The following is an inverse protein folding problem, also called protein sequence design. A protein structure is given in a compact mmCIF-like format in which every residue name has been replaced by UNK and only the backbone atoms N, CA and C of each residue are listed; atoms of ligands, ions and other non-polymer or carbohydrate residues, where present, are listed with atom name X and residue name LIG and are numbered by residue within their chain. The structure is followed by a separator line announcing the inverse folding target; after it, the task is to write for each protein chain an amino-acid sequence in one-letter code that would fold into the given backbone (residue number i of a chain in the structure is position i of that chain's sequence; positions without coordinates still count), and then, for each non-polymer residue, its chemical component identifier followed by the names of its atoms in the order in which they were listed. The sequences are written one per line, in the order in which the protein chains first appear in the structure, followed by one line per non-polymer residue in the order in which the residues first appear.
data_IF_097100786142
#
_entry.id   IF_097100786142
#
_cell.length_a   1.000
_cell.length_b   1.000
_cell.length_c   1.000
_cell.angle_alpha   90.00
_cell.angle_beta   90.00
_cell.angle_gamma   90.00
#
_symmetry.space_group_name_H-M   'P 1'
#
loop_
_entity.id
_entity.type
_entity.pdbx_description
1 polymer ?
#
# COMPACT_ATOMS: atom_id res chain seq x y z
N UNK A 1 8.97 2.83 -10.40
CA UNK A 1 7.59 1.66 -10.09
C UNK A 1 7.45 1.09 -11.27
N UNK A 2 7.13 1.19 -12.54
CA UNK A 2 6.17 0.74 -13.42
C UNK A 2 6.89 -0.61 -13.39
N UNK A 3 8.31 -1.05 -13.17
CA UNK A 3 8.89 -2.32 -12.92
C UNK A 3 8.37 -2.94 -12.14
N UNK A 4 7.51 -2.65 -10.87
CA UNK A 4 7.17 -3.24 -9.91
C UNK A 4 6.02 -3.41 -10.51
N UNK A 5 5.10 -3.19 -11.23
CA UNK A 5 3.34 -3.12 -12.10
C UNK A 5 3.85 -4.25 -12.71
N UNK A 6 4.33 -4.11 -13.59
CA UNK A 6 4.90 -5.24 -14.89
C UNK A 6 5.12 -6.49 -13.82
N UNK A 7 6.25 -6.82 -12.70
CA UNK A 7 6.29 -7.69 -12.45
C UNK A 7 5.41 -8.31 -11.23
N UNK A 8 3.92 -7.22 -11.17
CA UNK A 8 3.02 -7.82 -10.06
C UNK A 8 1.87 -8.68 -11.59
N UNK A 9 2.02 -7.92 -12.59
CA UNK A 9 1.37 -8.53 -13.52
C UNK A 9 1.79 -10.31 -14.36
N UNK A 10 2.82 -9.84 -14.61
CA UNK A 10 4.18 -11.29 -14.84
C UNK A 10 3.60 -12.43 -13.71
N UNK A 11 3.95 -11.94 -12.56
CA UNK A 11 3.47 -13.26 -11.03
C UNK A 11 1.98 -13.44 -11.30
N UNK A 12 0.82 -12.20 -11.78
CA UNK A 12 -0.07 -12.54 -11.82
C UNK A 12 -0.72 -13.75 -12.79
N UNK A 13 -0.46 -13.63 -14.09
CA UNK A 13 -0.28 -14.56 -14.68
C UNK A 13 0.41 -15.73 -14.95
N UNK A 14 1.88 -16.03 -14.70
CA UNK A 14 2.27 -17.12 -14.14
C UNK A 14 1.67 -18.02 -12.77
N UNK A 15 1.46 -17.23 -11.97
CA UNK A 15 0.53 -18.17 -10.83
C UNK A 15 -1.11 -18.50 -11.26
N UNK A 16 -1.54 -17.84 -12.09
CA UNK A 16 -2.94 -18.42 -12.72
C UNK A 16 -2.78 -19.56 -14.15
N UNK A 17 -1.84 -19.28 -14.66
CA UNK A 17 -1.42 -20.41 -15.45
C UNK A 17 -0.88 -21.64 -14.59
N UNK A 18 -0.11 -21.70 -13.70
CA UNK A 18 0.17 -23.10 -12.73
C UNK A 18 -0.64 -23.55 -11.97
N UNK A 19 -1.98 -23.08 -11.17
CA UNK A 19 -2.88 -23.27 -10.62
C UNK A 19 -4.17 -23.38 -12.22
N UNK A 20 -4.09 -23.40 -13.45
CA UNK A 20 -4.52 -24.03 -14.08
C UNK A 20 -6.17 -23.03 -14.25
N UNK A 21 -5.63 -21.86 -13.70
CA UNK A 21 -6.98 -20.96 -13.81
C UNK A 21 -7.09 -19.60 -14.83
N UNK A 22 -8.24 -19.11 -14.38
CA UNK A 22 -8.17 -17.94 -15.67
C UNK A 22 -7.56 -16.35 -15.45
N UNK A 23 -7.05 -16.40 -13.89
CA UNK A 23 -6.73 -15.37 -13.31
C UNK A 23 -6.35 -15.79 -12.17
N UNK A 24 -5.94 -14.53 -11.18
CA UNK A 24 -5.70 -14.73 -10.09
C UNK A 24 -5.72 -13.53 -9.50
N UNK A 25 -5.38 -13.19 -7.96
CA UNK A 25 -5.68 -12.41 -7.03
C UNK A 25 -4.54 -11.62 -6.67
N UNK A 26 -4.20 -10.29 -6.65
CA UNK A 26 -3.56 -9.10 -6.44
C UNK A 26 -3.66 -9.49 -4.75
N UNK A 27 -2.30 -9.30 -4.08
CA UNK A 27 -2.77 -9.37 -2.45
C UNK A 27 -2.21 -7.81 -2.48
N UNK A 28 -1.50 -6.79 -2.27
CA UNK A 28 -0.72 -5.56 -1.81
C UNK A 28 -1.32 -5.35 -0.13
N UNK A 29 -0.01 -5.28 0.51
CA UNK A 29 0.27 -4.98 1.77
C UNK A 29 0.95 -3.45 1.63
N UNK A 30 0.65 -2.36 2.51
CA UNK A 30 1.49 -1.36 2.25
C UNK A 30 1.81 -0.29 0.90
N UNK A 31 2.84 -0.44 0.95
CA UNK A 31 3.54 0.19 -0.79
C UNK A 31 3.20 -0.90 -1.20
N UNK A 32 2.76 -2.12 -1.48
CA UNK A 32 2.37 -3.39 -2.08
C UNK A 32 1.16 -2.86 -2.62
N UNK A 33 -0.33 -2.40 -1.75
CA UNK A 33 -1.49 -2.05 -2.35
C UNK A 33 -1.14 -1.17 -3.17
N UNK A 34 -0.46 -0.10 -3.30
CA UNK A 34 0.10 1.06 -4.40
C UNK A 34 0.61 -0.07 -5.79
N UNK A 35 1.30 -1.23 -5.71
CA UNK A 35 2.26 -1.76 -6.79
C UNK A 35 0.41 -2.08 -7.51
N UNK A 36 -0.25 -2.64 -6.91
CA UNK A 36 -1.69 -3.59 -6.96
C UNK A 36 -2.64 -2.47 -7.34
N UNK A 37 -2.27 -1.77 -7.35
CA UNK A 37 -3.44 -0.16 -8.20
C UNK A 37 -2.67 -0.03 -8.88
N UNK A 38 -1.53 0.24 -9.35
CA UNK A 38 -0.68 0.44 -10.74
C UNK A 38 -0.71 -0.32 -11.62
N UNK A 39 -0.84 -1.86 -11.26
CA UNK A 39 -0.70 -3.18 -12.23
C UNK A 39 -1.89 -3.34 -12.79
N UNK A 40 -3.10 -2.83 -12.04
CA UNK A 40 -4.43 -2.53 -13.14
C UNK A 40 -4.49 -1.37 -13.71
N UNK A 41 -4.09 -0.41 -13.58
CA UNK A 41 -3.97 0.91 -14.28
C UNK A 41 -3.96 0.67 -15.50
N UNK A 42 -4.38 1.57 -16.49
CA UNK A 42 -4.63 1.65 -18.13
C UNK A 42 -5.38 0.97 -18.51
N UNK A 43 -6.64 0.35 -17.79
CA UNK A 43 -7.92 -0.12 -18.59
C UNK A 43 -7.57 -1.58 -19.18
N UNK A 44 -8.33 -2.27 -20.00
CA UNK A 44 -8.22 -3.33 -20.10
C UNK A 44 -7.18 -3.96 -21.17
N UNK A 45 -6.27 -2.88 -22.26
CA UNK A 45 -5.41 -3.19 -23.11
C UNK A 45 -3.73 -2.77 -21.91
N UNK A 46 -3.66 -3.16 -20.63
CA UNK A 46 -3.06 -3.07 -19.80
C UNK A 46 -2.33 -4.11 -19.63
N UNK A 47 -2.44 -5.63 -20.27
CA UNK A 47 -2.14 -6.41 -19.46
C UNK A 47 -2.15 -7.42 -18.59
N UNK A 48 -3.38 -6.83 -18.00
CA UNK A 48 -3.87 -6.94 -16.61
C UNK A 48 -5.40 -7.67 -16.17
N UNK A 49 -5.76 -8.73 -17.88
CA UNK A 49 -6.47 -9.79 -17.97
C UNK A 49 -6.18 -10.99 -16.95
N UNK A 50 -4.88 -10.79 -16.31
CA UNK A 50 -4.88 -12.39 -15.67
C UNK A 50 -5.19 -12.05 -14.33
N UNK A 51 -5.17 -11.02 -14.13
CA UNK A 51 -5.57 -10.42 -12.42
C UNK A 51 -7.61 -10.40 -12.00
N UNK A 52 -7.79 -11.09 -11.43
CA UNK A 52 -9.17 -11.12 -10.85
C UNK A 52 -9.61 -10.24 -10.05
N UNK A 53 -8.70 -9.84 -9.16
CA UNK A 53 -9.15 -8.51 -8.10
C UNK A 53 -7.86 -8.45 -7.44
N UNK A 54 -8.45 -7.09 -6.43
CA UNK A 54 -7.54 -6.47 -5.28
C UNK A 54 -7.79 -7.06 -4.18
N UNK A 55 -7.27 -7.06 -3.21
CA UNK A 55 -6.85 -7.39 -1.92
C UNK A 55 -5.58 -6.26 -1.48
N UNK A 56 -6.05 -4.80 -0.82
CA UNK A 56 -5.54 -4.04 -0.54
C UNK A 56 -5.27 -4.01 1.03
N UNK A 57 -4.44 -4.11 1.74
CA UNK A 57 -4.04 -4.33 3.33
C UNK A 57 -3.54 -3.37 3.83
N UNK A 58 -3.66 -2.27 4.66
CA UNK A 58 -3.24 -1.01 5.47
C UNK A 58 -2.40 -0.87 4.21
N UNK A 59 -3.22 -0.25 3.05
CA UNK A 59 -2.76 0.81 1.85
C UNK A 59 -3.00 2.27 2.23
N UNK A 60 -2.16 3.12 1.59
CA UNK A 60 -2.73 4.11 1.50
C UNK A 60 -3.61 5.12 0.69
N UNK A 61 -4.67 5.47 1.06
CA UNK A 61 -5.52 6.03 0.24
C UNK A 61 -5.69 7.74 -0.47
N UNK A 62 -4.48 8.53 0.32
CA UNK A 62 -4.08 9.41 -0.37
C UNK A 62 -2.55 9.11 -0.96
N UNK A 63 -2.53 10.73 -1.79
CA UNK A 63 -1.08 10.78 -2.98
C UNK A 63 0.35 10.22 -1.72
N UNK A 64 0.78 9.45 -1.83
CA UNK A 64 2.04 8.76 -1.38
C UNK A 64 3.09 10.14 -0.45
N UNK A 65 3.29 10.95 -1.56
CA UNK A 65 4.13 12.56 -0.36
C UNK A 65 3.25 13.20 -0.05
N UNK A 66 1.83 12.74 0.32
CA UNK A 66 1.44 13.14 1.76
C UNK A 66 1.30 12.44 2.74
N UNK A 67 1.12 11.27 2.58
CA UNK A 67 1.36 10.40 3.46
C UNK A 67 2.95 10.39 4.31
N UNK A 68 3.89 10.02 3.16
CA UNK A 68 5.07 9.96 3.48
C UNK A 68 5.36 11.35 4.50
N UNK A 69 5.05 12.84 4.13
CA UNK A 69 4.97 14.00 4.93
C UNK A 69 4.63 13.54 6.49
N UNK A 70 2.88 13.17 6.25
CA UNK A 70 2.40 13.22 7.90
C UNK A 70 3.19 11.62 8.60
N UNK A 71 3.97 11.03 8.40
CA UNK A 71 5.25 10.00 8.58
C UNK A 71 6.18 10.89 9.07
N UNK A 72 6.57 11.46 8.47
CA UNK A 72 8.14 12.59 8.75
C UNK A 72 7.74 13.05 9.92
N UNK A 73 6.69 14.03 9.89
CA UNK A 73 6.37 15.35 10.76
C UNK A 73 6.06 14.28 12.26
N UNK A 74 5.74 13.34 12.15
CA UNK A 74 5.78 12.55 13.47
C UNK A 74 6.67 11.70 13.98
N UNK A 75 7.37 11.63 13.27
CA UNK A 75 8.93 10.54 13.49
C UNK A 75 9.89 11.35 13.64
N UNK A 76 10.27 12.64 12.70
CA UNK A 76 11.79 13.21 12.79
C UNK A 76 11.72 14.41 13.68
N UNK A 77 12.90 14.72 15.13
CA UNK A 77 12.70 15.73 15.44
C UNK A 77 13.47 16.79 14.46
N UNK A 78 13.21 18.25 14.88
CA UNK A 78 13.65 19.73 13.89
C UNK A 78 15.75 19.55 14.31
N UNK A 79 16.35 19.86 13.46
CA UNK A 79 15.92 20.40 12.08
C UNK A 79 15.71 19.13 11.01
N UNK A 80 16.12 18.13 11.19
CA UNK A 80 15.54 17.03 10.36
C UNK A 80 14.58 16.87 9.52
N UNK A 81 13.29 17.42 10.05
CA UNK A 81 11.52 17.01 9.45
C UNK A 81 12.57 18.18 8.63
N UNK A 82 12.46 19.83 8.96
CA UNK A 82 12.57 20.50 8.05
C UNK A 82 13.60 20.27 6.32
N UNK A 83 14.63 19.59 7.06
CA UNK A 83 15.36 19.10 5.45
C UNK A 83 15.07 17.88 4.76
N UNK A 84 14.13 17.31 5.91
CA UNK A 84 13.24 16.12 5.00
C UNK A 84 12.21 16.27 4.55
N UNK A 85 12.00 17.78 4.61
CA UNK A 85 10.06 18.20 3.44
C UNK A 85 10.86 18.81 2.56
N UNK A 86 12.50 19.49 2.53
CA UNK A 86 12.32 20.54 1.33
C UNK A 86 13.08 19.59 0.14
N UNK A 87 13.79 18.03 0.96
CA UNK A 87 13.74 17.29 0.07
C UNK A 87 12.79 16.40 -0.69
N UNK A 88 11.77 16.24 -0.24
CA UNK A 88 10.70 16.09 -0.81
C UNK A 88 10.03 17.00 -1.65
N UNK A 89 9.80 17.98 -1.31
CA UNK A 89 9.15 18.81 -2.69
C UNK A 89 10.03 19.01 -3.76
N UNK A 90 11.37 18.97 -3.53
CA UNK A 90 12.17 18.69 -4.98
C UNK A 90 11.79 17.46 -5.63
N UNK A 91 11.76 16.26 -5.19
CA UNK A 91 11.83 14.84 -5.43
C UNK A 91 9.94 15.07 -5.88
N UNK A 92 8.64 15.23 -5.40
CA UNK A 92 7.78 15.62 -5.77
C UNK A 92 7.42 16.50 -7.46
N UNK A 93 8.86 16.95 -7.14
CA UNK A 93 8.80 18.03 -8.65
C UNK A 93 9.77 17.32 -10.12
N UNK A 94 9.98 16.07 -9.14
CA UNK A 94 10.79 15.32 -10.73
C UNK A 94 12.29 15.39 -10.31
N UNK A 95 12.86 16.19 -9.48
CA UNK A 95 14.06 16.70 -9.56
C UNK A 95 15.24 16.17 -7.94
N UNK A 96 15.88 15.65 -8.21
CA UNK A 96 17.00 14.83 -7.96
C UNK A 96 17.69 15.86 -6.70
N UNK A 97 18.21 15.50 -5.19
CA UNK A 97 19.17 16.62 -4.53
C UNK A 97 20.61 15.27 -3.64
N UNK A 98 21.70 16.19 -4.46
CA UNK A 98 22.74 14.87 -4.23
C UNK A 98 23.25 15.02 -2.84
N UNK A 99 23.10 16.15 -1.99
CA UNK A 99 23.55 16.00 -0.63
C UNK A 99 22.53 16.21 0.45
N UNK A 100 21.88 14.55 0.66
CA UNK A 100 21.14 14.33 1.55
C UNK A 100 21.98 14.20 2.97
N UNK A 101 21.01 14.62 4.13
CA UNK A 101 21.63 14.45 5.24
C UNK A 101 22.06 12.65 5.58
N UNK A 102 23.20 12.66 6.09
CA UNK A 102 23.50 11.11 6.70
C UNK A 102 22.12 10.40 7.67
N UNK A 103 21.52 11.38 8.09
CA UNK A 103 20.40 10.88 9.16
C UNK A 103 19.46 10.71 8.48
N UNK A 104 19.02 10.96 7.10
CA UNK A 104 18.47 10.75 6.16
C UNK A 104 18.45 9.81 5.28
N UNK A 105 19.42 9.20 4.84
CA UNK A 105 19.86 8.45 3.68
C UNK A 105 19.42 7.31 3.76
N UNK A 106 18.76 6.54 4.80
CA UNK A 106 17.82 5.57 4.67
C UNK A 106 16.74 5.57 3.77
N UNK A 107 16.17 6.87 3.74
CA UNK A 107 15.09 7.42 2.94
C UNK A 107 15.55 7.97 1.94
N UNK A 108 16.67 8.90 1.93
CA UNK A 108 16.77 9.87 0.81
C UNK A 108 17.90 9.78 0.25
N UNK A 109 18.80 8.80 0.05
CA UNK A 109 19.64 8.63 -0.68
C UNK A 109 19.92 8.73 -2.42
N UNK A 110 20.81 9.73 -2.51
CA UNK A 110 21.23 9.46 -4.14
C UNK A 110 20.03 8.10 -5.00
N UNK A 111 20.89 6.76 -4.76
CA UNK A 111 20.25 5.64 -5.07
C UNK A 111 18.82 5.38 -4.88
N UNK A 112 18.50 6.01 -4.07
CA UNK A 112 16.68 5.86 -3.64
C UNK A 112 15.94 6.83 -4.58
N UNK A 113 16.51 8.23 -4.62
CA UNK A 113 15.34 9.38 -5.11
C UNK A 113 14.23 8.47 -6.45
N UNK A 114 15.02 8.26 -7.62
CA UNK A 114 14.35 7.89 -8.71
C UNK A 114 13.35 6.61 -8.44
N UNK A 115 13.79 5.84 -7.36
CA UNK A 115 12.13 4.97 -6.76
C UNK A 115 11.31 6.10 -6.40
N UNK A 116 11.36 7.10 -5.38
CA UNK A 116 10.51 7.97 -5.12
C UNK A 116 9.75 8.83 -5.95
N UNK A 117 10.83 9.40 -6.77
CA UNK A 117 10.39 10.21 -7.93
C UNK A 117 9.37 9.69 -8.63
N UNK A 118 9.23 7.99 -8.71
CA UNK A 118 8.52 7.52 -10.00
C UNK A 118 6.99 7.03 -8.99
N UNK A 119 6.92 7.13 -7.60
CA UNK A 119 5.51 6.52 -7.14
C UNK A 119 5.12 7.92 -6.17
N UNK A 120 5.78 9.00 -5.80
CA UNK A 120 5.37 9.87 -4.77
C UNK A 120 4.14 10.88 -5.55
N UNK A 121 3.84 10.83 -6.83
CA UNK A 121 2.74 11.66 -7.65
C UNK A 121 1.85 11.10 -7.21
N UNK A 122 1.50 9.59 -7.56
CA UNK A 122 0.62 8.37 -7.85
C UNK A 122 -0.32 8.71 -6.55
N UNK A 123 -2.05 9.06 -7.12
CA UNK A 123 -3.13 9.15 -6.62
C UNK A 123 -3.43 7.82 -6.14
N UNK A 124 -3.52 7.00 -5.26
CA UNK A 124 -4.21 5.33 -4.90
C UNK A 124 -5.92 5.67 -5.70
N UNK A 125 -6.17 6.60 -4.60
CA UNK A 125 -8.05 6.94 -4.66
C UNK A 125 -7.91 6.95 -6.36
N UNK A 126 -7.27 7.78 -6.92
CA UNK A 126 -7.97 8.42 -8.21
C UNK A 126 -7.52 6.72 -9.15
N UNK A 127 -6.75 5.68 -8.87
CA UNK A 127 -6.29 4.42 -9.65
C UNK A 127 -6.73 3.55 -9.61
N UNK A 128 -7.58 3.26 -7.96
CA UNK A 128 -8.79 2.37 -7.80
C UNK A 128 -10.47 3.08 -8.17
N UNK A 129 -10.41 4.25 -8.05
CA UNK A 129 -11.73 4.76 -9.08
C UNK A 129 -11.70 4.63 -10.26
N UNK A 130 -10.71 4.34 -10.99
CA UNK A 130 -10.64 3.86 -12.71
C UNK A 130 -10.59 2.30 -12.56
N UNK A 131 -10.19 1.59 -11.43
CA UNK A 131 -10.71 -0.16 -11.63
C UNK A 131 -11.78 -0.82 -11.72
N UNK A 132 -11.88 -1.41 -12.76
CA UNK A 132 -13.51 -1.64 -12.84
C UNK A 132 -13.95 -3.67 -12.26
N UNK A 133 -12.85 -3.98 -11.26
CA UNK A 133 -13.12 -5.21 -10.37
C UNK A 133 -12.88 -5.16 -9.57
N UNK A 134 -13.30 -6.33 -8.85
CA UNK A 134 -13.62 -6.07 -7.32
C UNK A 134 -12.35 -6.01 -6.36
N UNK A 135 -12.50 -5.01 -5.67
CA UNK A 135 -11.33 -4.73 -4.49
C UNK A 135 -11.87 -4.75 -2.92
N UNK A 136 -11.38 -5.12 -2.62
CA UNK A 136 -11.03 -5.74 -1.04
C UNK A 136 -10.16 -4.32 -0.37
N UNK A 137 -10.81 -3.91 0.73
CA UNK A 137 -9.92 -2.93 1.37
C UNK A 137 -9.86 -3.04 2.89
N UNK A 138 -8.66 -3.75 3.45
CA UNK A 138 -8.71 -4.06 4.87
C UNK A 138 -7.89 -3.19 5.51
N UNK A 139 -7.67 -2.45 7.01
CA UNK A 139 -7.43 -1.78 8.06
C UNK A 139 -7.75 -2.34 9.23
N UNK A 140 -6.53 -2.08 10.11
CA UNK A 140 -6.26 -2.29 10.91
C UNK A 140 -6.56 -0.92 12.23
N UNK A 141 -7.44 -0.71 13.17
CA UNK A 141 -7.68 0.78 13.56
C UNK A 141 -6.42 0.53 14.44
N UNK A 142 -5.23 -0.06 15.03
CA UNK A 142 -4.12 0.49 15.64
C UNK A 142 -2.97 0.46 14.88
N UNK A 143 -3.37 0.59 13.38
CA UNK A 143 -1.95 1.06 12.39
C UNK A 143 -1.29 2.10 12.91
N UNK A 144 -0.41 2.44 13.16
CA UNK A 144 0.32 3.48 13.35
C UNK A 144 1.21 4.01 12.13
N UNK A 145 1.33 3.60 11.23
CA UNK A 145 1.74 3.86 9.52
C UNK A 145 0.97 4.51 8.85
N UNK A 146 -0.27 3.98 8.55
CA UNK A 146 -1.45 4.32 7.35
C UNK A 146 -3.25 4.09 8.19
N UNK A 147 -3.47 5.71 8.82
CA UNK A 147 -4.40 5.37 9.16
C UNK A 147 -5.87 4.83 8.69
N UNK A 148 -7.15 4.96 9.41
CA UNK A 148 -8.53 4.54 8.92
C UNK A 148 -8.84 5.48 7.68
N UNK A 149 -8.53 6.67 8.22
CA UNK A 149 -9.03 7.86 7.08
C UNK A 149 -8.32 7.52 5.42
N UNK A 150 -7.49 6.74 5.17
CA UNK A 150 -6.85 6.19 4.46
C UNK A 150 -7.53 4.80 3.57
N UNK A 151 -8.17 4.23 4.44
CA UNK A 151 -8.85 2.91 3.95
C UNK A 151 -10.41 3.46 3.57
N UNK A 152 -10.91 4.91 4.43
CA UNK A 152 -11.85 5.13 4.32
C UNK A 152 -11.93 6.19 2.69
N UNK A 153 -10.93 6.35 2.52
CA UNK A 153 -10.38 7.82 0.91
C UNK A 153 -10.64 6.46 -0.10
N UNK A 154 -10.37 5.51 0.09
CA UNK A 154 -10.04 4.32 -0.75
C UNK A 154 -11.96 3.77 -1.30
N UNK A 155 -12.44 3.74 -0.09
CA UNK A 155 -14.15 2.78 -0.27
C UNK A 155 -14.81 3.89 -0.57
N UNK A 156 -14.44 5.51 -0.28
CA UNK A 156 -15.05 6.40 -0.85
C UNK A 156 -14.68 6.61 -2.68
N UNK A 157 -13.83 6.12 -3.03
CA UNK A 157 -13.17 6.42 -4.53
C UNK A 157 -13.86 5.25 -5.58
N UNK A 158 -14.16 3.95 -4.62
CA UNK A 158 -15.11 3.49 -5.51
C UNK A 158 -16.08 2.32 -4.39
N UNK A 159 -17.21 3.09 -4.65
CA UNK A 159 -18.42 2.42 -3.99
C UNK A 159 -18.41 1.31 -4.12
N UNK A 160 -17.88 0.56 -5.02
CA UNK A 160 -18.34 -0.88 -5.00
C UNK A 160 -17.00 -2.03 -4.51
N UNK A 161 -15.93 -1.59 -3.87
CA UNK A 161 -15.22 -1.74 -3.20
C UNK A 161 -15.89 -2.21 -1.59
N UNK A 162 -15.53 -3.35 -1.00
CA UNK A 162 -15.42 -3.84 0.40
C UNK A 162 -14.53 -3.00 1.09
N UNK A 163 -15.02 -2.56 2.12
CA UNK A 163 -14.00 -1.84 3.50
C UNK A 163 -14.45 -2.78 4.32
N UNK A 164 -13.46 -3.27 5.14
CA UNK A 164 -12.94 -3.98 6.45
C UNK A 164 -12.17 -3.28 7.35
N UNK A 165 -13.07 -3.14 8.53
CA UNK A 165 -11.45 -2.20 9.51
C UNK A 165 -11.81 -3.54 10.52
N UNK A 166 -10.86 -3.55 11.17
CA UNK A 166 -10.21 -4.63 12.58
C UNK A 166 -9.70 -3.79 13.30
N UNK A 167 -10.74 -4.17 14.30
CA UNK A 167 -10.20 -3.22 15.75
C UNK A 167 -9.08 -3.91 16.04
N UNK A 168 -8.20 -2.96 16.73
CA UNK A 168 -6.96 -3.12 17.59
C UNK A 168 -6.33 -3.99 16.84
N UNK A 169 -5.96 -4.24 15.68
CA UNK A 169 -5.59 -4.80 14.52
C UNK A 169 -4.17 -3.57 14.11
N UNK A 170 -3.13 -3.97 14.06
CA UNK A 170 -1.93 -3.09 13.58
C UNK A 170 -1.26 -3.41 12.27
N UNK A 171 -0.46 -2.26 11.20
CA UNK A 171 0.18 -2.31 10.13
C UNK A 171 0.44 -3.64 9.91
N UNK A 172 1.05 -4.76 10.59
CA UNK A 172 1.76 -5.87 10.37
C UNK A 172 0.46 -6.66 10.70
N UNK A 173 -1.16 -6.65 10.82
CA UNK A 173 -2.21 -7.33 10.70
C UNK A 173 -2.17 -8.44 11.75
N UNK A 174 -1.63 -7.82 13.13
CA UNK A 174 -1.41 -8.33 14.37
C UNK A 174 -2.14 -7.44 15.27
N UNK A 175 -3.04 -8.39 16.21
CA UNK A 175 -3.58 -7.45 17.89
C UNK A 175 -2.08 -6.78 18.39
N UNK A 176 -2.71 -5.73 18.56
CA UNK A 176 -2.01 -4.81 18.80
C UNK A 176 -2.43 -4.11 20.11
N UNK A 177 -1.48 -3.39 21.20
CA UNK A 177 -1.69 -3.23 22.35
C UNK A 177 -2.05 -1.45 21.78
N UNK A 178 -2.51 -0.52 22.75
CA UNK A 178 -2.80 0.77 22.33
C UNK A 178 -1.48 1.91 22.78
N UNK A 179 -0.85 0.90 23.84
CA UNK A 179 0.62 1.82 24.09
C UNK A 179 1.16 1.80 22.47
N UNK A 180 1.99 2.62 22.11
CA UNK A 180 2.87 2.84 20.84
C UNK A 180 3.82 1.76 20.87
N UNK A 181 4.69 2.14 22.10
CA UNK A 181 5.56 1.14 22.27
C UNK A 181 6.26 -0.29 21.92
N UNK A 182 4.57 -0.91 22.92
CA UNK A 182 4.42 -1.99 22.68
C UNK A 182 3.64 -2.50 21.29
N UNK A 183 2.95 -1.75 21.24
CA UNK A 183 2.33 -2.17 19.43
C UNK A 183 3.83 -2.09 18.75
N UNK A 184 4.48 -1.20 18.05
CA UNK A 184 6.01 -1.19 17.58
C UNK A 184 6.46 -2.78 17.56
N UNK A 185 6.73 -3.05 19.14
CA UNK A 185 7.06 -4.37 19.45
C UNK A 185 6.78 -5.29 18.90
N UNK A 186 5.68 -5.52 18.82
CA UNK A 186 4.68 -7.31 17.99
C UNK A 186 5.16 -6.48 16.50
N UNK A 187 5.74 -5.76 15.72
CA UNK A 187 5.89 -5.61 14.06
C UNK A 187 7.45 -7.09 14.03
N UNK A 188 8.23 -6.71 14.91
CA UNK A 188 9.35 -8.09 15.29
C UNK A 188 9.18 -8.84 15.55
N UNK A 189 7.92 -9.79 16.22
CA UNK A 189 7.74 -10.80 16.86
C UNK A 189 7.23 -12.09 15.63
N UNK A 190 8.23 -12.90 15.72
CA UNK A 190 7.26 -13.94 14.27
C UNK A 190 6.34 -14.80 15.25
N UNK A 191 6.31 -14.77 16.56
CA UNK A 191 5.37 -15.85 17.31
C UNK A 191 4.39 -15.64 17.18
N UNK A 192 4.09 -14.07 16.93
CA UNK A 192 2.73 -13.55 17.30
C UNK A 192 1.88 -13.63 15.71
N UNK A 193 0.70 -14.25 15.83
CA UNK A 193 -0.42 -14.93 14.26
C UNK A 193 -0.80 -13.51 13.96
N UNK A 194 -1.12 -13.50 12.91
CA UNK A 194 -2.42 -12.70 12.30
C UNK A 194 -3.24 -12.53 13.41
N UNK A 195 -4.13 -11.32 13.20
CA UNK A 195 -5.50 -10.60 13.95
C UNK A 195 -5.97 -11.76 13.72
N UNK A 196 -7.28 -12.50 14.30
CA UNK A 196 -8.59 -13.07 13.99
C UNK A 196 -9.02 -12.06 12.98
N UNK A 197 -9.67 -12.74 11.90
CA UNK A 197 -10.64 -12.44 11.20
C UNK A 197 -10.03 -12.06 9.59
N UNK A 198 -8.94 -11.59 9.62
CA UNK A 198 -7.82 -11.07 8.63
C UNK A 198 -8.15 -12.36 7.46
N UNK A 199 -7.59 -13.41 7.75
CA UNK A 199 -7.45 -14.52 6.94
C UNK A 199 -9.35 -14.84 6.92
N UNK A 200 -9.93 -14.51 7.53
CA UNK A 200 -11.49 -15.95 6.91
C UNK A 200 -11.79 -14.58 6.13
N UNK A 201 -11.58 -12.94 6.39
CA UNK A 201 -12.53 -12.45 5.79
C UNK A 201 -11.74 -11.84 4.24
N UNK A 202 -10.73 -11.59 4.14
CA UNK A 202 -10.11 -11.88 2.61
C UNK A 202 -10.43 -13.45 1.76
N UNK A 203 -10.29 -14.15 2.75
CA UNK A 203 -10.65 -15.51 2.28
C UNK A 203 -12.46 -16.05 1.60
N UNK A 204 -13.06 -15.09 2.09
CA UNK A 204 -14.68 -14.89 2.43
C UNK A 204 -15.27 -14.00 1.19
N UNK A 205 -13.99 -12.64 0.74
CA UNK A 205 -13.77 -11.84 -0.30
C UNK A 205 -13.95 -12.76 -1.67
N UNK A 206 -12.54 -13.38 -1.49
CA UNK A 206 -12.27 -13.81 -3.01
C UNK A 206 -13.58 -15.19 -3.33
N UNK A 207 -13.84 -16.31 -2.24
CA UNK A 207 -14.95 -16.82 -2.75
C UNK A 207 -15.80 -16.37 -3.09
N UNK A 208 -16.35 -15.06 -2.67
CA UNK A 208 -17.85 -14.29 -2.93
C UNK A 208 -17.43 -13.79 -4.66
N UNK A 209 -16.69 -13.79 -4.92
CA UNK A 209 -16.14 -13.38 -6.15
C UNK A 209 -15.87 -14.40 -6.84
N UNK A 210 -16.21 -15.41 -7.65
CA UNK A 210 -15.58 -16.48 -8.58
C UNK A 210 -15.54 -15.76 -9.87
N UNK A 211 -14.30 -15.78 -10.01
CA UNK A 211 -14.26 -15.49 -11.62
C UNK A 211 -14.31 -16.80 -12.18
N UNK A 212 -14.78 -16.92 -13.67
CA UNK A 212 -14.86 -18.09 -14.11
C UNK A 212 -13.52 -18.72 -15.21
#
# INVERSE_FOLDING_TARGET
FDAYAADARAWAAEAAARAGKPCAWLIGHSEGALVALKAVAGGPNAGNDKICGLILLSGAGRPAGVVLREQLENGLPEPLKTQAFAILTELEAGRTVADAPPALAALFRPSVQPYLTSWLPLDPAALLAAYDGPAFIGQGTADLQIGVTDAETLAASDPRATLKLWPGVNHVLKTAPADRAANLATYADPALPLAPGVVADVAGFIKAHPRP
#
